data_IF_589374384660
#
_entry.id   IF_589374384660
#
_cell.length_a   1.000
_cell.length_b   1.000
_cell.length_c   1.000
_cell.angle_alpha   90.00
_cell.angle_beta   90.00
_cell.angle_gamma   90.00
#
_symmetry.space_group_name_H-M   'P 1'
#
loop_
_entity.id
_entity.type
_entity.pdbx_description
1 polymer ?
#
# COMPACT_ATOMS: atom_id res chain seq x y z
N UNK A 1 -13.38 -1.95 -5.27
CA UNK A 1 -13.93 -0.19 -5.79
C UNK A 1 -12.36 1.03 -6.30
N UNK A 2 -12.12 1.86 -6.80
CA UNK A 2 -11.32 2.58 -7.06
C UNK A 2 -10.95 2.87 -6.31
N UNK A 3 -9.58 2.34 -6.46
CA UNK A 3 -8.18 2.71 -5.57
C UNK A 3 -8.16 4.65 -5.72
N UNK A 4 -8.29 4.76 -4.15
CA UNK A 4 -8.49 6.00 -4.11
C UNK A 4 -7.58 6.88 -3.53
N UNK A 5 -7.32 8.29 -4.10
CA UNK A 5 -5.88 8.98 -3.49
C UNK A 5 -5.88 8.80 -2.00
N UNK A 6 -5.19 8.91 -0.86
CA UNK A 6 -3.54 8.79 -1.55
C UNK A 6 -2.99 7.33 -1.96
N UNK A 7 -3.59 6.20 -1.58
CA UNK A 7 -2.94 5.05 -2.08
C UNK A 7 -2.50 4.79 -2.80
N UNK A 8 -3.48 5.27 -3.93
CA UNK A 8 -3.31 5.06 -5.59
C UNK A 8 -1.54 5.76 -5.79
N UNK A 9 -1.76 6.71 -5.17
CA UNK A 9 -0.08 7.26 -5.27
C UNK A 9 0.71 6.81 -5.04
N UNK A 10 1.02 6.27 -3.42
CA UNK A 10 1.94 5.41 -3.03
C UNK A 10 2.30 4.64 -3.65
N UNK A 11 1.34 3.60 -4.33
CA UNK A 11 1.22 2.31 -5.11
C UNK A 11 2.03 2.86 -6.38
N UNK A 12 1.79 3.75 -6.87
CA UNK A 12 2.78 4.39 -8.24
C UNK A 12 3.77 4.76 -8.08
N UNK A 13 4.28 4.87 -7.46
CA UNK A 13 5.58 5.78 -6.69
C UNK A 13 6.51 4.46 -6.52
N UNK A 14 6.01 3.40 -5.58
CA UNK A 14 6.49 2.58 -5.02
C UNK A 14 6.97 1.47 -6.42
N UNK A 15 6.04 0.96 -7.79
CA UNK A 15 6.40 0.41 -8.24
C UNK A 15 7.60 1.16 -8.90
N UNK A 16 7.91 2.33 -9.65
CA UNK A 16 8.87 3.03 -10.00
C UNK A 16 10.69 3.67 -9.08
N UNK A 17 10.36 3.01 -7.96
CA UNK A 17 11.61 3.27 -7.58
C UNK A 17 12.18 1.98 -6.97
N UNK A 18 13.16 1.78 -7.18
CA UNK A 18 14.49 0.45 -6.91
C UNK A 18 14.43 0.67 -5.13
N UNK A 19 14.15 -0.23 -4.36
CA UNK A 19 13.31 -0.01 -2.83
C UNK A 19 14.05 0.66 -1.77
N UNK A 20 15.84 1.14 -1.84
CA UNK A 20 15.91 1.83 -1.03
C UNK A 20 15.78 3.63 -1.04
N UNK A 21 15.90 3.90 -2.39
CA UNK A 21 15.39 5.18 -2.29
C UNK A 21 13.52 5.49 -1.71
N UNK A 22 12.73 4.82 -2.04
CA UNK A 22 11.29 4.55 -1.48
C UNK A 22 10.66 4.84 -0.46
N UNK A 23 11.29 4.58 0.52
CA UNK A 23 10.78 4.78 2.30
C UNK A 23 11.50 5.98 2.46
N UNK A 24 12.23 7.21 2.06
CA UNK A 24 12.42 8.56 2.03
C UNK A 24 11.26 9.06 1.44
N UNK A 25 11.01 8.80 0.18
CA UNK A 25 10.21 9.02 -1.20
C UNK A 25 8.65 9.29 -0.22
N UNK A 26 8.28 8.00 0.07
CA UNK A 26 6.99 7.97 0.76
C UNK A 26 7.00 8.18 1.78
N UNK A 27 7.42 8.43 3.22
CA UNK A 27 7.69 9.21 4.27
C UNK A 27 7.91 10.75 3.65
N UNK A 28 8.13 11.04 3.15
CA UNK A 28 8.08 12.81 2.87
C UNK A 28 7.08 13.07 2.13
N UNK A 29 6.68 12.40 1.14
CA UNK A 29 4.68 12.10 0.74
C UNK A 29 3.66 12.31 1.61
N UNK A 30 4.49 10.78 3.16
CA UNK A 30 3.42 10.83 3.87
C UNK A 30 3.27 11.68 4.75
N UNK A 31 4.42 12.22 4.75
CA UNK A 31 3.78 14.21 5.32
C UNK A 31 3.14 14.99 4.55
N UNK A 32 2.95 14.67 3.63
CA UNK A 32 1.66 15.49 2.72
C UNK A 32 0.73 14.74 2.80
N UNK A 33 0.68 13.66 2.64
CA UNK A 33 -0.90 12.75 2.74
C UNK A 33 -1.10 12.24 4.12
N UNK A 34 -2.61 12.82 4.12
CA UNK A 34 -3.54 12.57 5.02
C UNK A 34 -3.07 10.81 5.89
N UNK A 35 -2.52 10.47 7.08
CA UNK A 35 -1.85 9.43 7.39
C UNK A 35 -3.24 8.55 7.85
N UNK A 36 -4.07 9.02 8.43
CA UNK A 36 -5.28 8.19 9.25
C UNK A 36 -6.28 7.88 8.08
N UNK A 37 -5.97 8.41 6.99
CA UNK A 37 -6.82 7.68 5.66
C UNK A 37 -5.97 6.81 5.14
N UNK A 38 -4.50 6.96 5.11
CA UNK A 38 -3.99 6.00 4.18
C UNK A 38 -3.77 4.37 4.93
N UNK A 39 -3.77 5.23 6.19
CA UNK A 39 -4.00 3.60 7.60
C UNK A 39 -5.20 2.84 6.94
N UNK A 40 -6.43 3.43 7.72
CA UNK A 40 -7.51 3.20 7.16
C UNK A 40 -7.78 2.21 5.92
N UNK A 41 -7.25 3.14 4.84
CA UNK A 41 -7.07 2.09 3.09
C UNK A 41 -6.40 1.32 3.05
N UNK A 42 -5.10 1.01 4.06
CA UNK A 42 -4.38 -0.13 3.87
C UNK A 42 -5.35 -1.16 4.87
N UNK A 43 -5.83 -0.99 6.12
CA UNK A 43 -6.26 -1.74 7.37
C UNK A 43 -7.34 -2.04 6.09
N UNK A 44 -8.36 -2.04 5.51
CA UNK A 44 -9.73 -1.83 4.73
C UNK A 44 -9.48 -2.81 3.44
N UNK A 45 -7.93 -2.75 2.69
CA UNK A 45 -7.84 -3.12 1.65
C UNK A 45 -7.12 -4.99 2.28
N UNK A 46 -6.47 -5.33 3.62
CA UNK A 46 -5.91 -5.84 4.01
C UNK A 46 -7.55 -7.25 5.11
N UNK A 47 -8.38 -6.32 5.43
CA UNK A 47 -9.18 -7.27 6.33
C UNK A 47 -10.39 -7.42 5.65
N UNK A 48 -10.89 -6.14 4.49
CA UNK A 48 -11.96 -6.54 3.99
C UNK A 48 -11.63 -6.75 2.14
N UNK A 49 -10.53 -7.28 2.12
CA UNK A 49 -10.30 -7.10 0.54
C UNK A 49 -10.70 -6.36 -0.11
N UNK A 50 -10.99 -4.91 0.09
CA UNK A 50 -11.21 -3.67 -0.31
C UNK A 50 -10.37 -3.52 -1.57
N UNK A 51 -8.86 -3.45 -1.83
CA UNK A 51 -8.43 -3.35 -3.49
C UNK A 51 -8.14 -5.32 -3.37
N UNK A 52 -8.96 -5.69 -4.55
CA UNK A 52 -8.50 -6.96 -5.63
C UNK A 52 -7.04 -6.83 -6.18
N UNK A 53 -6.61 -7.66 -6.42
CA UNK A 53 -5.07 -8.05 -7.56
C UNK A 53 -5.40 -7.23 -8.51
N UNK A 54 -6.48 -7.41 -9.72
CA UNK A 54 -6.31 -6.63 -10.87
C UNK A 54 -6.50 -5.47 -10.46
N UNK A 55 -7.11 -4.53 -9.43
CA UNK A 55 -7.08 -2.99 -9.24
C UNK A 55 -5.49 -2.60 -8.21
N UNK A 56 -4.82 -3.49 -7.71
CA UNK A 56 -3.19 -3.28 -7.42
C UNK A 56 -2.64 -3.35 -8.56
N UNK A 57 -2.67 -4.44 -9.96
CA UNK A 57 -2.20 -4.55 -10.88
C UNK A 57 -2.04 -3.37 -11.95
N UNK A 58 -3.29 -2.67 -11.55
CA UNK A 58 -3.81 -1.43 -12.28
C UNK A 58 -3.08 -0.73 -12.27
N UNK A 59 -2.49 -0.21 -11.13
CA UNK A 59 -1.43 0.73 -10.73
C UNK A 59 -0.05 0.31 -10.45
N UNK A 60 0.44 -1.24 -10.19
CA UNK A 60 1.66 -1.48 -10.03
C UNK A 60 1.71 -2.33 -11.57
N UNK A 61 3.00 -2.51 -11.47
CA UNK A 61 3.52 -3.37 -12.51
C UNK A 61 3.59 -4.95 -11.71
N UNK A 62 3.55 -4.98 -10.48
CA UNK A 62 3.58 -6.57 -9.72
C UNK A 62 2.32 -7.42 -10.10
N UNK A 63 2.67 -8.41 -10.01
CA UNK A 63 1.64 -9.68 -10.99
C UNK A 63 1.35 -10.50 -9.27
N UNK A 64 0.11 -10.34 -8.79
CA UNK A 64 0.35 -11.50 -7.29
C UNK A 64 -0.68 -12.68 -7.92
N UNK A 65 -0.60 -13.61 -7.66
CA UNK A 65 -1.02 -15.03 -7.88
C UNK A 65 -2.37 -14.96 -6.71
N UNK A 66 -2.32 -14.48 -5.95
CA UNK A 66 -3.86 -15.04 -5.06
C UNK A 66 -3.76 -13.21 -4.32
N UNK A 67 -5.09 -13.50 -3.55
CA UNK A 67 -5.40 -11.96 -2.76
C UNK A 67 -4.75 -12.11 -1.66
N UNK A 68 -4.25 -13.51 -0.94
CA UNK A 68 -3.78 -13.71 0.42
C UNK A 68 -1.84 -13.23 0.29
N UNK A 69 -1.27 -13.53 -0.68
CA UNK A 69 -0.13 -12.70 -1.24
C UNK A 69 -0.22 -11.30 -1.45
N UNK A 70 -1.08 -10.76 -2.18
CA UNK A 70 -1.81 -9.53 -2.25
C UNK A 70 -1.64 -8.89 -0.50
N UNK A 71 -2.15 -9.26 -0.07
CA UNK A 71 -2.64 -9.19 1.95
C UNK A 71 -1.32 -9.09 2.36
N UNK A 72 -1.01 -9.96 2.27
CA UNK A 72 0.32 -10.34 3.07
C UNK A 72 2.01 -9.46 2.38
N UNK A 73 1.56 -8.74 1.26
CA UNK A 73 2.43 -7.70 0.79
C UNK A 73 1.80 -6.58 1.40
N UNK A 74 0.11 -6.06 1.29
CA UNK A 74 0.09 -4.90 2.13
C UNK A 74 0.34 -4.92 3.70
N UNK A 75 0.72 -6.09 4.39
CA UNK A 75 1.35 -5.80 6.09
C UNK A 75 2.81 -5.74 5.82
N UNK A 76 3.74 -5.95 4.92
CA UNK A 76 5.22 -5.92 4.48
C UNK A 76 5.07 -4.54 4.35
N UNK A 77 4.11 -3.52 3.12
CA UNK A 77 4.34 -2.19 2.88
C UNK A 77 4.08 -1.23 3.94
N UNK A 78 3.09 -1.72 5.32
CA UNK A 78 2.49 -0.97 6.37
C UNK A 78 4.03 -1.26 7.20
N UNK A 79 4.54 -2.20 7.40
CA UNK A 79 5.90 -2.23 8.30
C UNK A 79 6.85 -1.30 7.84
N UNK A 80 6.98 -0.93 6.20
CA UNK A 80 7.42 -0.14 5.57
C UNK A 80 7.37 1.38 5.75
N UNK A 81 6.18 1.30 5.60
CA UNK A 81 5.48 3.00 5.83
C UNK A 81 5.24 2.96 7.08
N UNK A 82 5.19 2.70 7.90
CA UNK A 82 4.96 3.20 9.53
C UNK A 82 6.17 2.76 10.53
N UNK A 83 7.04 2.11 9.97
CA UNK A 83 8.04 1.63 10.71
C UNK A 83 7.22 0.65 12.02
N UNK A 84 6.57 -0.04 11.91
CA UNK A 84 5.41 -1.27 13.34
C UNK A 84 4.93 -1.86 12.33
N UNK A 85 4.84 -3.07 13.07
CA UNK A 85 4.23 -4.20 12.42
C UNK A 85 2.27 -3.59 12.66
N UNK A 86 1.81 -5.02 11.52
CA UNK A 86 0.52 -4.58 11.39
C UNK A 86 0.34 -5.15 12.15
N UNK A 87 -0.90 -4.74 13.12
CA UNK A 87 -1.33 -5.87 14.47
C UNK A 87 -2.95 -5.51 13.69
N UNK A 88 -3.64 -7.03 13.44
CA UNK A 88 -5.14 -7.18 13.39
C UNK A 88 -5.68 -6.71 14.99
N UNK A 89 -6.73 -6.08 14.43
CA UNK A 89 -7.60 -5.12 15.14
C UNK A 89 -8.37 -5.95 16.04
#
# INVERSE_FOLDING_TARGET
MALEDPLKRVFSVYCNVNSLGMVNIIAENLKAYDQEKLKEQLIDAIENDSISVEEYESVTDDEYETQEELATWFKELWQIMFGTPYKER
#
